data_IF_377272122121
#
_entry.id   IF_377272122121
#
_cell.length_a   1.000
_cell.length_b   1.000
_cell.length_c   1.000
_cell.angle_alpha   90.00
_cell.angle_beta   90.00
_cell.angle_gamma   90.00
#
_symmetry.space_group_name_H-M   'P 1'
#
loop_
_entity.id
_entity.type
_entity.pdbx_description
1 polymer ?
#
# COMPACT_ATOMS: atom_id res chain seq x y z
N UNK A 1 32.90 -3.83 -5.33
CA UNK A 1 32.00 -3.08 -5.09
C UNK A 1 30.99 -3.22 -4.68
N UNK A 2 30.26 -2.71 -3.88
CA UNK A 2 29.08 -3.02 -3.09
C UNK A 2 27.91 -2.68 -3.72
N UNK A 3 27.16 -3.75 -3.82
CA UNK A 3 26.12 -4.07 -4.64
C UNK A 3 25.53 -2.61 -3.76
N UNK A 4 24.79 -1.35 -4.45
CA UNK A 4 24.48 -0.36 -3.27
C UNK A 4 22.49 -1.01 -4.05
N UNK A 5 21.94 -1.52 -3.45
CA UNK A 5 20.67 -2.09 -3.42
C UNK A 5 19.76 -0.85 -3.49
N UNK A 6 19.52 -0.65 -4.84
CA UNK A 6 18.36 0.59 -4.84
C UNK A 6 17.01 0.10 -4.93
N UNK A 7 16.48 1.15 -4.15
CA UNK A 7 14.94 1.08 -4.13
C UNK A 7 14.22 -0.35 -5.19
N UNK A 8 13.75 -1.12 -4.43
CA UNK A 8 12.60 -1.94 -5.54
C UNK A 8 11.32 -2.23 -4.55
N UNK A 9 10.71 -1.73 -4.53
CA UNK A 9 9.51 -2.00 -3.92
C UNK A 9 8.83 -1.66 -5.80
N UNK A 10 8.39 -2.96 -6.17
CA UNK A 10 7.52 -3.09 -7.18
C UNK A 10 6.30 -3.73 -6.71
N UNK A 11 5.12 -2.92 -6.15
CA UNK A 11 3.68 -3.52 -5.99
C UNK A 11 3.30 -5.03 -6.78
N UNK A 12 2.78 -6.38 -7.08
CA UNK A 12 2.42 -7.03 -7.87
C UNK A 12 1.21 -6.33 -8.15
N UNK A 13 0.81 -5.68 -9.66
CA UNK A 13 -0.45 -5.35 -10.07
C UNK A 13 -1.29 -6.17 -10.94
N UNK A 14 -2.28 -6.57 -10.80
CA UNK A 14 -2.43 -7.79 -11.74
C UNK A 14 -4.13 -7.45 -11.81
N UNK A 15 -4.19 -7.15 -13.15
CA UNK A 15 -5.92 -6.72 -13.91
C UNK A 15 -6.50 -8.08 -13.18
N UNK A 16 -8.28 -7.88 -13.08
CA UNK A 16 -9.11 -9.07 -13.07
C UNK A 16 -9.51 -9.12 -14.36
N UNK A 17 -9.63 -10.30 -15.18
CA UNK A 17 -10.21 -10.86 -16.37
C UNK A 17 -11.78 -10.31 -16.23
N UNK A 18 -12.21 -9.48 -17.20
CA UNK A 18 -14.00 -9.54 -16.85
C UNK A 18 -13.93 -8.22 -16.17
N UNK A 19 -13.26 -7.65 -15.00
CA UNK A 19 -13.60 -6.99 -14.47
C UNK A 19 -12.88 -5.68 -14.36
N UNK A 20 -13.42 -4.49 -14.55
CA UNK A 20 -12.68 -2.86 -14.04
C UNK A 20 -11.76 -2.95 -12.85
N UNK A 21 -10.98 -3.88 -12.24
CA UNK A 21 -10.36 -3.98 -11.09
C UNK A 21 -9.13 -4.63 -11.12
N UNK A 22 -7.93 -4.22 -10.21
CA UNK A 22 -6.63 -4.59 -9.81
C UNK A 22 -6.74 -5.41 -8.31
N UNK A 23 -6.08 -6.36 -8.74
CA UNK A 23 -5.34 -7.42 -7.49
C UNK A 23 -3.78 -6.65 -6.99
N UNK A 24 -4.02 -6.11 -5.56
CA UNK A 24 -2.76 -5.30 -5.33
C UNK A 24 -2.39 -5.49 -3.61
N UNK A 25 -0.85 -5.45 -3.81
CA UNK A 25 0.13 -5.26 -2.60
C UNK A 25 -0.05 -3.99 -1.87
N UNK A 26 -0.55 -3.46 -0.88
CA UNK A 26 -0.98 -2.51 -0.84
C UNK A 26 0.05 -1.97 0.49
N UNK A 27 0.51 -2.85 1.18
CA UNK A 27 1.78 -2.48 1.75
C UNK A 27 2.60 -4.16 2.00
N UNK A 28 3.85 -4.19 2.36
CA UNK A 28 4.65 -4.98 2.76
C UNK A 28 4.79 -4.86 3.99
N UNK A 29 5.84 -5.95 4.65
CA UNK A 29 6.30 -6.20 6.02
C UNK A 29 8.13 -5.64 5.66
N UNK A 30 8.29 -5.02 4.43
CA UNK A 30 9.55 -4.06 4.93
C UNK A 30 9.87 -3.01 4.98
N UNK A 31 10.94 -2.91 4.91
CA UNK A 31 11.22 -0.94 5.36
C UNK A 31 10.33 -0.11 3.79
N UNK A 32 9.98 0.63 4.19
CA UNK A 32 9.08 1.34 3.23
C UNK A 32 10.08 2.58 3.18
N UNK A 33 9.43 3.30 1.81
CA UNK A 33 10.11 4.35 1.50
C UNK A 33 10.56 5.65 2.14
N UNK A 34 10.16 5.92 3.13
CA UNK A 34 9.89 6.61 4.49
C UNK A 34 10.82 6.09 5.54
N UNK A 35 11.39 4.59 5.73
CA UNK A 35 12.06 4.20 6.72
C UNK A 35 11.15 3.32 7.79
N UNK A 36 10.12 3.15 7.31
CA UNK A 36 8.65 2.55 7.83
C UNK A 36 8.85 1.02 7.95
N UNK A 37 8.36 0.17 9.08
CA UNK A 37 7.50 -0.96 8.71
C UNK A 37 6.40 -0.94 8.95
N UNK A 38 5.27 -1.24 8.14
CA UNK A 38 4.10 -1.57 9.01
C UNK A 38 4.03 -3.00 8.77
N UNK A 39 3.62 -3.56 10.41
CA UNK A 39 3.10 -4.82 10.59
C UNK A 39 1.57 -5.19 10.33
N UNK A 40 0.86 -5.81 9.36
CA UNK A 40 0.32 -6.10 8.53
C UNK A 40 -0.74 -6.81 9.14
N UNK A 41 -0.05 -7.45 10.36
CA UNK A 41 -1.85 -8.46 11.23
C UNK A 41 -2.15 -7.79 12.29
N UNK A 42 -1.46 -6.42 12.84
CA UNK A 42 -1.34 -5.32 13.82
C UNK A 42 -3.04 -4.21 13.29
N UNK A 43 -3.13 -4.75 11.64
CA UNK A 43 -3.93 -3.13 10.96
C UNK A 43 -5.77 -3.27 11.43
N UNK A 44 -6.35 -2.43 11.94
CA UNK A 44 -7.55 -2.69 12.41
C UNK A 44 -8.57 -1.91 11.13
N UNK A 45 -9.01 -2.89 10.35
CA UNK A 45 -9.82 -2.93 9.53
C UNK A 45 -11.27 -2.29 9.58
N UNK A 46 -11.87 -2.91 11.12
CA UNK A 46 -13.46 -2.42 11.04
C UNK A 46 -14.23 -1.26 10.70
N UNK A 47 -13.15 0.06 11.02
CA UNK A 47 -13.47 1.26 10.45
C UNK A 47 -13.53 1.41 8.90
N UNK A 48 -12.08 1.27 8.66
CA UNK A 48 -12.04 1.22 7.12
C UNK A 48 -13.29 0.03 5.92
N UNK A 49 -13.75 -0.98 6.79
CA UNK A 49 -14.88 -1.83 5.72
C UNK A 49 -16.42 -0.68 5.49
N UNK A 50 -16.46 0.01 6.80
CA UNK A 50 -17.49 0.62 6.67
C UNK A 50 -17.68 1.95 4.99
N UNK A 51 -16.48 2.08 4.97
CA UNK A 51 -16.18 3.12 3.65
C UNK A 51 -14.93 3.18 3.07
N UNK A 52 -14.70 1.81 2.20
CA UNK A 52 -13.65 1.87 1.89
C UNK A 52 -13.06 2.48 0.46
N UNK A 53 -12.64 3.56 0.50
CA UNK A 53 -12.47 4.14 -0.56
C UNK A 53 -10.95 3.85 -0.89
N UNK A 54 -11.05 4.37 -2.19
CA UNK A 54 -9.50 4.55 -2.70
C UNK A 54 -9.45 5.97 -3.02
N UNK A 55 -7.79 6.57 -2.90
CA UNK A 55 -7.82 7.47 -3.24
C UNK A 55 -6.46 7.64 -3.85
N UNK A 56 -6.57 8.61 -5.09
CA UNK A 56 -5.38 9.06 -5.48
C UNK A 56 -3.98 9.44 -4.75
N UNK A 57 -3.13 8.95 -4.46
CA UNK A 57 -1.86 9.52 -3.95
C UNK A 57 -2.51 10.41 -2.33
N UNK A 58 -2.98 9.84 -1.97
CA UNK A 58 -3.46 10.32 -0.76
C UNK A 58 -4.33 11.43 -0.85
N UNK A 59 -4.52 11.97 -1.91
CA UNK A 59 -5.54 13.48 -1.75
C UNK A 59 -6.87 13.29 -0.72
N UNK A 60 -7.08 13.85 -0.03
CA UNK A 60 -8.47 13.72 0.73
C UNK A 60 -9.10 14.78 0.38
N UNK A 61 -9.04 15.82 -0.44
CA UNK A 61 -9.83 16.61 -0.77
C UNK A 61 -10.17 16.20 -2.44
N UNK A 62 -9.59 15.45 -2.91
CA UNK A 62 -10.44 14.69 -4.56
C UNK A 62 -11.49 13.62 -3.80
N UNK A 63 -12.29 13.09 -4.82
CA UNK A 63 -13.14 12.07 -5.43
C UNK A 63 -12.29 10.56 -5.24
N UNK A 64 -12.99 9.48 -4.88
CA UNK A 64 -12.27 8.40 -4.67
C UNK A 64 -12.11 7.98 -5.87
N UNK A 65 -11.21 7.31 -6.34
CA UNK A 65 -10.68 7.02 -7.77
C UNK A 65 -11.41 5.31 -7.48
N UNK A 66 -11.86 4.67 -6.82
CA UNK A 66 -12.20 3.69 -6.69
C UNK A 66 -12.00 2.83 -5.44
N UNK A 67 -12.90 1.72 -5.21
CA UNK A 67 -13.37 0.88 -3.68
C UNK A 67 -12.68 -0.36 -3.41
N UNK A 68 -11.69 -0.33 -2.45
CA UNK A 68 -11.23 -1.78 -1.81
C UNK A 68 -12.36 -2.60 -1.51
N UNK A 69 -11.92 -3.93 -1.50
CA UNK A 69 -12.47 -5.41 -1.30
C UNK A 69 -10.98 -6.03 -1.07
N UNK A 70 -11.76 -7.49 -0.58
CA UNK A 70 -10.97 -8.69 -0.08
C UNK A 70 -9.35 -8.48 0.75
N UNK A 71 -9.69 -7.08 1.87
CA UNK A 71 -8.64 -7.14 2.41
C UNK A 71 -8.23 -7.91 3.04
N UNK A 72 -7.03 -8.70 2.65
CA UNK A 72 -6.22 -9.83 3.03
C UNK A 72 -5.21 -9.50 3.60
N UNK A 73 -4.63 -9.51 5.18
CA UNK A 73 -3.72 -9.77 5.34
C UNK A 73 -2.83 -11.42 5.43
N UNK A 74 -1.64 -10.94 4.66
CA UNK A 74 -0.68 -12.30 4.77
C UNK A 74 0.60 -11.55 5.65
N UNK A 75 1.34 -12.47 5.70
CA UNK A 75 2.89 -12.40 5.95
C UNK A 75 3.86 -11.59 5.58
N UNK A 76 3.34 -11.30 4.45
CA UNK A 76 4.46 -10.58 3.76
C UNK A 76 3.74 -9.27 3.39
N UNK A 77 2.58 -9.02 4.16
CA UNK A 77 1.87 -7.68 3.45
C UNK A 77 -0.05 -7.47 3.54
N UNK A 78 -0.44 -6.90 3.16
CA UNK A 78 -1.59 -6.60 2.61
C UNK A 78 -1.94 -7.19 1.62
N UNK A 79 -2.68 -7.16 0.93
CA UNK A 79 -3.13 -7.58 -0.41
C UNK A 79 -4.86 -7.18 -0.48
N UNK A 80 -5.41 -6.21 -1.80
CA UNK A 80 -6.42 -5.37 -1.82
C UNK A 80 -7.29 -6.21 -3.57
N UNK A 81 -8.29 -6.44 -3.92
CA UNK A 81 -8.94 -6.10 -4.52
C UNK A 81 -9.45 -4.39 -4.91
N UNK A 82 -9.07 -3.61 -5.77
CA UNK A 82 -9.64 -2.28 -6.01
C UNK A 82 -10.80 -2.20 -7.12
N UNK A 83 -11.36 -2.46 -6.88
CA UNK A 83 -12.99 -1.72 -7.87
C UNK A 83 -12.77 -0.31 -8.49
N UNK A 84 -12.78 -0.13 -9.74
CA UNK A 84 -13.06 1.18 -10.11
C UNK A 84 -14.17 1.21 -10.50
N UNK A 85 -14.55 2.59 -10.78
CA UNK A 85 -16.01 3.36 -11.45
C UNK A 85 -16.06 2.66 -12.76
N UNK A 86 -17.03 2.63 -13.58
CA UNK A 86 -17.45 2.53 -15.05
C UNK A 86 -16.76 3.42 -15.81
N UNK A 87 -16.59 2.88 -16.79
CA UNK A 87 -15.91 3.70 -17.73
C UNK A 87 -16.71 5.09 -18.34
N UNK A 88 -15.77 6.41 -18.00
CA UNK A 88 -16.64 7.62 -17.96
C UNK A 88 -17.18 7.99 -16.65
N UNK A 89 -17.82 7.65 -16.09
CA UNK A 89 -17.72 7.72 -14.90
C UNK A 89 -17.39 8.73 -14.50
N UNK A 90 -15.86 8.69 -14.30
CA UNK A 90 -15.17 9.39 -13.67
C UNK A 90 -13.66 9.52 -14.32
N UNK A 91 -13.25 10.79 -15.48
CA UNK A 91 -11.96 10.84 -16.12
C UNK A 91 -10.57 10.44 -15.47
N UNK A 92 -10.46 10.73 -13.95
CA UNK A 92 -9.34 10.81 -13.42
C UNK A 92 -9.04 9.08 -13.03
N UNK A 93 -10.32 8.74 -12.69
CA UNK A 93 -10.07 7.52 -12.33
C UNK A 93 -9.57 6.32 -13.24
N UNK A 94 -10.49 6.89 -14.63
CA UNK A 94 -10.10 5.91 -15.80
C UNK A 94 -9.26 6.16 -15.86
N UNK A 95 -8.25 7.47 -16.42
CA UNK A 95 -6.65 7.58 -16.59
C UNK A 95 -5.93 6.85 -15.83
N UNK A 96 -6.17 6.68 -14.25
CA UNK A 96 -5.32 6.15 -13.03
C UNK A 96 -5.32 4.51 -13.44
N UNK A 97 -6.68 3.79 -13.93
CA UNK A 97 -7.26 2.61 -14.17
C UNK A 97 -6.17 2.40 -15.34
N UNK A 98 -6.00 3.09 -16.54
CA UNK A 98 -5.37 3.16 -17.40
C UNK A 98 -3.69 2.83 -17.03
N UNK A 99 -3.45 3.72 -16.22
CA UNK A 99 -2.03 4.10 -16.38
C UNK A 99 -1.33 2.68 -15.56
N UNK A 100 -2.22 2.10 -14.50
CA UNK A 100 -1.80 0.62 -13.68
C UNK A 100 -2.13 -0.56 -14.62
N UNK A 101 -2.71 -0.38 -15.94
CA UNK A 101 -3.06 -1.62 -16.56
C UNK A 101 -2.38 -1.72 -17.32
N UNK A 102 -1.45 0.02 -18.31
CA UNK A 102 -0.33 0.08 -19.19
C UNK A 102 0.86 -0.26 -18.21
N UNK A 103 0.69 -0.81 -16.90
CA UNK A 103 2.41 -0.57 -16.13
C UNK A 103 3.11 0.55 -15.88
N UNK A 104 2.34 1.58 -16.12
CA UNK A 104 3.10 2.75 -16.00
C UNK A 104 3.29 3.57 -14.26
N UNK A 105 2.18 3.00 -13.85
CA UNK A 105 2.20 3.28 -12.65
C UNK A 105 2.24 1.53 -11.59
N UNK A 106 2.82 1.52 -10.85
CA UNK A 106 2.75 0.30 -9.61
C UNK A 106 3.07 0.32 -8.42
N UNK A 107 3.26 1.31 -8.17
CA UNK A 107 3.19 1.50 -6.50
C UNK A 107 2.05 2.17 -5.64
N UNK A 108 1.79 1.29 -4.70
CA UNK A 108 0.68 1.28 -3.77
C UNK A 108 1.07 1.66 -2.11
N UNK A 109 0.43 2.51 -1.59
CA UNK A 109 0.61 2.69 0.04
C UNK A 109 -0.98 2.57 0.78
N UNK A 110 -0.79 2.47 2.09
CA UNK A 110 -1.96 3.02 2.89
C UNK A 110 -1.93 4.03 3.42
N UNK A 111 -2.88 4.49 3.81
CA UNK A 111 -2.82 5.76 5.06
C UNK A 111 -3.47 4.85 6.03
N UNK A 112 -2.30 5.14 6.85
CA UNK A 112 -3.12 4.82 8.80
C UNK A 112 -2.62 5.60 9.10
N UNK A 113 -3.87 5.46 11.03
CA UNK A 113 -2.87 6.19 12.22
C UNK A 113 -2.79 4.79 12.73
N UNK A 114 -1.09 4.96 13.17
CA UNK A 114 -0.88 4.32 14.10
C UNK A 114 -1.42 3.73 15.54
N UNK A 115 -1.33 2.57 16.00
CA UNK A 115 -1.87 2.30 16.82
C UNK A 115 -0.82 2.55 18.07
N UNK A 116 0.56 1.95 17.65
CA UNK A 116 2.03 1.44 18.11
C UNK A 116 2.61 1.71 17.14
N UNK A 117 3.78 2.27 17.87
CA UNK A 117 4.77 2.69 16.81
C UNK A 117 6.44 2.04 18.17
N UNK A 118 7.14 2.01 17.14
CA UNK A 118 8.81 1.61 17.94
C UNK A 118 9.68 1.86 17.35
N UNK A 119 10.75 2.48 17.57
CA UNK A 119 11.82 3.15 16.49
C UNK A 119 12.48 2.12 16.14
N UNK A 120 13.02 1.86 14.66
CA UNK A 120 13.69 1.10 14.27
C UNK A 120 15.40 1.60 14.27
N UNK A 121 15.91 0.48 15.56
CA UNK A 121 17.44 0.54 16.14
C UNK A 121 18.07 -0.39 15.63
N UNK A 122 18.95 -0.14 14.87
CA UNK A 122 19.79 -1.06 14.37
C UNK A 122 20.68 -1.65 15.13
N UNK A 123 21.39 -2.56 14.98
CA UNK A 123 22.15 -3.68 15.58
C UNK A 123 23.09 -2.90 16.20
N UNK A 124 23.56 -1.78 15.70
CA UNK A 124 25.24 -0.68 16.24
C UNK A 124 24.97 0.04 17.13
N UNK A 125 23.52 0.47 16.78
CA UNK A 125 22.69 1.70 17.68
C UNK A 125 22.12 1.12 19.07
N UNK A 126 22.04 0.08 19.50
CA UNK A 126 21.74 -0.33 20.34
C UNK A 126 22.57 -0.83 21.25
N UNK A 127 23.41 -1.31 20.61
CA UNK A 127 25.13 -1.16 21.34
C UNK A 127 25.83 0.00 21.77
N UNK A 128 25.14 1.30 20.74
CA UNK A 128 25.45 2.20 21.47
C UNK A 128 24.62 3.26 22.71
N UNK A 129 23.29 2.53 22.48
CA UNK A 129 22.70 3.27 23.29
C UNK A 129 22.50 2.54 24.77
N UNK A 130 23.30 1.19 24.72
CA UNK A 130 23.47 0.58 26.53
C UNK A 130 22.04 -0.22 26.74
N UNK A 131 21.39 -0.39 25.83
CA UNK A 131 20.05 -1.68 25.83
C UNK A 131 20.15 -2.55 26.29
N UNK A 132 21.62 -3.27 25.68
CA UNK A 132 21.51 -4.82 26.10
C UNK A 132 21.52 -5.28 26.93
N UNK A 133 20.68 -6.34 27.45
CA UNK A 133 20.60 -7.30 28.99
C UNK A 133 20.60 -8.33 28.46
#
# INVERSE_FOLDING_TARGET
>A
MEDFILKDFAAEVKAVEGERALNVTITTNTVDRSGDIVEPKGGKLTNFRKNPVVLMAHDYQGLPIGKASNLEKTENGVNAKVTFPEEGVYPLADTVYNMYKQKYMRAWSIGFIPIKSEDIVDEEDEKKMGRGR
#
